data_IF_387694732137
#
_entry.id   IF_387694732137
#
_cell.length_a   1.000
_cell.length_b   1.000
_cell.length_c   1.000
_cell.angle_alpha   90.00
_cell.angle_beta   90.00
_cell.angle_gamma   90.00
#
_symmetry.space_group_name_H-M   'P 1'
#
loop_
_entity.id
_entity.type
_entity.pdbx_description
1 polymer ?
#
# COMPACT_ATOMS: atom_id res chain seq x y z
N UNK A 1 12.31 -0.80 -2.49
CA UNK A 1 11.26 -0.25 -2.63
C UNK A 1 11.13 0.92 -3.44
N UNK A 2 9.98 1.23 -3.67
CA UNK A 2 9.73 2.49 -4.83
C UNK A 2 11.19 4.29 -4.06
N UNK A 3 11.27 4.28 -3.12
CA UNK A 3 12.21 4.93 -2.85
C UNK A 3 13.12 5.23 -3.82
N UNK A 4 13.95 4.05 -4.04
CA UNK A 4 14.99 3.58 -4.12
C UNK A 4 14.99 3.38 -5.83
N UNK A 5 13.64 3.38 -6.21
CA UNK A 5 13.83 3.27 -7.80
C UNK A 5 14.09 4.55 -8.78
N UNK A 6 14.35 4.10 -9.62
CA UNK A 6 14.49 5.37 -11.00
C UNK A 6 13.42 5.83 -11.25
N UNK A 7 13.53 7.48 -11.39
CA UNK A 7 12.46 8.18 -12.08
C UNK A 7 11.56 7.50 -12.57
N UNK A 8 11.96 6.86 -14.19
CA UNK A 8 11.03 6.27 -15.16
C UNK A 8 10.34 5.45 -14.22
N UNK A 9 10.86 4.86 -13.15
CA UNK A 9 9.39 3.43 -13.14
C UNK A 9 8.81 4.08 -12.06
N UNK A 10 9.33 5.17 -11.09
CA UNK A 10 8.36 6.07 -10.25
C UNK A 10 6.97 6.68 -10.99
N UNK A 11 7.54 7.08 -12.01
CA UNK A 11 6.12 7.90 -12.89
C UNK A 11 5.22 6.91 -13.23
N UNK A 12 5.52 5.53 -13.12
CA UNK A 12 4.84 4.71 -13.24
C UNK A 12 4.26 3.68 -12.50
N UNK A 13 4.28 4.12 -11.06
CA UNK A 13 3.43 3.44 -10.25
C UNK A 13 2.28 3.48 -10.05
N UNK A 14 1.37 2.40 -9.49
CA UNK A 14 0.19 2.35 -9.32
C UNK A 14 0.00 3.76 -8.58
N UNK A 15 -1.17 4.57 -8.88
CA UNK A 15 -1.54 5.29 -8.43
C UNK A 15 -1.96 5.30 -6.11
N UNK A 16 -2.01 4.38 -5.74
CA UNK A 16 -2.24 3.93 -4.58
C UNK A 16 -0.29 4.02 -3.89
N UNK A 17 0.72 3.50 -4.98
CA UNK A 17 2.01 2.99 -4.38
C UNK A 17 2.46 4.72 -4.59
N UNK A 18 2.01 5.64 -5.54
CA UNK A 18 2.49 6.76 -5.65
C UNK A 18 1.94 7.85 -4.78
N UNK A 19 0.91 7.45 -4.10
CA UNK A 19 0.23 7.89 -2.91
C UNK A 19 0.96 8.10 -1.44
N UNK A 20 1.71 6.93 -1.65
CA UNK A 20 2.30 6.42 -0.05
C UNK A 20 3.93 6.56 -0.36
N UNK A 21 4.61 6.07 -1.44
CA UNK A 21 5.99 6.90 -1.53
C UNK A 21 6.23 8.67 -1.25
N UNK A 22 4.77 9.40 -2.12
CA UNK A 22 4.90 10.53 -2.18
C UNK A 22 5.15 11.17 -0.30
N UNK A 23 3.88 10.59 0.51
CA UNK A 23 3.81 10.38 2.08
C UNK A 23 5.33 10.18 2.81
N UNK A 24 5.61 8.93 2.19
CA UNK A 24 6.91 8.57 3.16
C UNK A 24 8.07 9.49 2.76
N UNK A 25 8.03 10.04 1.76
CA UNK A 25 9.32 11.26 0.92
C UNK A 25 9.00 11.98 2.20
N UNK A 26 8.03 12.88 2.25
CA UNK A 26 7.18 14.27 2.82
C UNK A 26 7.57 13.93 4.18
N UNK A 27 7.53 12.62 5.15
CA UNK A 27 7.43 12.47 6.54
C UNK A 27 9.20 12.51 6.37
N UNK A 28 9.81 11.71 5.82
CA UNK A 28 11.52 11.70 6.00
C UNK A 28 12.48 12.87 5.97
N UNK A 29 11.60 13.62 4.71
CA UNK A 29 12.39 14.95 5.10
C UNK A 29 12.10 16.33 5.64
N UNK A 30 10.52 15.63 7.12
CA UNK A 30 10.53 16.32 7.82
C UNK A 30 11.14 15.76 8.61
N UNK A 31 11.43 14.80 9.11
CA UNK A 31 12.24 14.28 10.29
C UNK A 31 13.55 14.04 10.19
N UNK A 32 13.92 14.65 9.00
CA UNK A 32 15.33 14.90 8.32
C UNK A 32 15.41 16.71 9.28
N UNK A 33 14.46 16.71 8.47
CA UNK A 33 15.17 18.50 8.76
C UNK A 33 14.65 19.22 10.29
N UNK A 34 14.12 18.48 10.69
CA UNK A 34 13.97 18.64 12.19
C UNK A 34 15.10 18.73 13.14
N UNK A 35 15.70 17.21 13.13
CA UNK A 35 16.45 16.38 13.41
C UNK A 35 18.22 16.94 12.86
N UNK A 36 18.36 17.17 11.68
CA UNK A 36 19.45 17.73 10.90
C UNK A 36 20.61 18.25 11.85
N UNK A 37 19.91 19.52 12.90
CA UNK A 37 20.68 20.78 13.38
C UNK A 37 21.77 19.68 14.78
N UNK A 38 20.70 18.81 14.92
CA UNK A 38 21.35 17.94 16.45
C UNK A 38 22.00 16.92 16.11
N UNK A 39 21.71 15.93 14.73
CA UNK A 39 22.92 15.17 14.32
C UNK A 39 23.81 15.92 13.27
N UNK A 40 24.19 16.73 13.59
CA UNK A 40 25.18 17.37 12.05
C UNK A 40 26.46 16.23 11.46
N UNK A 41 26.83 15.60 12.45
CA UNK A 41 27.89 14.23 12.40
C UNK A 41 27.14 13.05 11.22
N UNK A 42 25.66 13.08 11.20
CA UNK A 42 25.04 11.76 10.70
C UNK A 42 24.48 12.30 9.21
N UNK A 43 25.34 11.50 8.35
CA UNK A 43 25.22 11.30 6.95
C UNK A 43 23.65 11.15 6.42
N UNK A 44 22.79 11.95 5.36
CA UNK A 44 21.71 11.64 5.29
C UNK A 44 21.50 10.24 5.07
N UNK A 45 22.15 9.78 4.03
CA UNK A 45 22.04 8.21 3.70
C UNK A 45 21.98 7.77 4.83
N UNK A 46 22.65 7.72 5.68
CA UNK A 46 22.23 6.72 7.13
C UNK A 46 20.93 7.44 7.83
N UNK A 47 21.14 8.50 8.32
CA UNK A 47 20.00 8.80 8.95
C UNK A 47 18.91 7.56 7.56
N UNK A 48 19.04 7.81 6.70
CA UNK A 48 17.48 7.24 5.89
C UNK A 48 17.81 5.85 6.00
N UNK A 49 18.95 5.14 5.82
CA UNK A 49 18.81 3.73 5.94
C UNK A 49 18.32 3.25 7.70
N UNK A 50 18.29 4.08 8.35
CA UNK A 50 17.90 3.79 9.84
C UNK A 50 16.25 4.07 9.83
N UNK A 51 16.08 5.36 9.46
CA UNK A 51 14.48 5.50 9.39
C UNK A 51 14.19 4.59 8.87
N UNK A 52 14.18 3.86 7.73
CA UNK A 52 13.64 2.91 6.55
C UNK A 52 13.69 1.68 7.75
N UNK A 53 14.76 0.77 8.40
CA UNK A 53 14.87 0.52 9.30
C UNK A 53 13.72 0.05 10.46
N UNK A 54 13.22 1.41 11.15
CA UNK A 54 12.86 1.77 11.98
C UNK A 54 10.98 1.47 11.69
N UNK A 55 10.48 1.84 10.18
CA UNK A 55 9.75 1.96 9.42
C UNK A 55 9.42 0.13 9.23
N UNK A 56 10.28 -0.52 8.79
CA UNK A 56 9.90 -1.66 8.31
C UNK A 56 9.94 -2.84 9.15
N UNK A 57 10.70 -2.54 10.22
CA UNK A 57 11.16 -3.32 11.83
C UNK A 57 10.40 -3.47 13.11
N UNK A 58 9.54 -2.05 13.00
CA UNK A 58 9.09 -1.88 14.52
C UNK A 58 7.83 -3.04 14.93
N UNK A 59 7.54 -2.91 15.82
CA UNK A 59 6.00 -3.81 16.26
C UNK A 59 5.63 -2.17 17.18
N UNK A 60 4.32 -2.41 17.56
CA UNK A 60 3.42 -0.92 17.97
C UNK A 60 3.14 -1.32 19.31
N UNK A 61 4.10 -1.14 20.22
CA UNK A 61 3.90 -1.36 21.67
C UNK A 61 3.00 -0.21 22.20
N UNK A 62 1.82 -0.59 22.56
CA UNK A 62 1.04 -0.11 23.37
C UNK A 62 0.70 -0.25 25.13
N UNK A 63 1.89 -1.17 25.77
CA UNK A 63 1.35 -1.78 26.41
C UNK A 63 0.68 -2.50 27.46
N UNK A 64 0.28 -3.43 26.75
CA UNK A 64 -0.89 -4.29 27.50
C UNK A 64 -0.78 -4.52 28.65
N UNK A 65 -1.87 -4.81 29.04
CA UNK A 65 -2.06 -6.04 30.71
C UNK A 65 -1.15 -5.13 31.54
N UNK A 66 -1.40 -3.85 31.58
CA UNK A 66 -0.78 -3.33 32.69
C UNK A 66 -1.36 -2.59 33.41
N UNK A 67 -1.66 -2.39 34.63
CA UNK A 67 -2.59 -1.69 35.32
C UNK A 67 -2.53 -0.45 35.36
N UNK A 68 -3.08 0.21 35.07
CA UNK A 68 -3.37 1.85 35.27
C UNK A 68 -2.24 2.81 36.45
N UNK A 69 -2.09 2.53 37.08
CA UNK A 69 -0.79 2.50 38.34
C UNK A 69 0.37 2.22 38.16
N UNK A 70 0.86 1.19 37.07
CA UNK A 70 2.25 0.47 36.84
C UNK A 70 3.24 1.58 36.41
N UNK A 71 4.62 1.31 37.15
CA UNK A 71 5.48 2.08 37.13
C UNK A 71 5.92 2.53 35.77
N UNK A 72 6.10 1.21 35.02
CA UNK A 72 6.63 1.30 33.88
C UNK A 72 5.49 1.98 32.57
N UNK A 73 4.33 2.23 32.87
CA UNK A 73 3.93 3.10 31.81
C UNK A 73 4.12 4.40 31.79
N UNK A 74 4.08 4.89 30.58
CA UNK A 74 3.85 6.49 30.34
C UNK A 74 3.44 7.63 31.10
N UNK A 75 3.99 8.51 31.52
CA UNK A 75 3.46 9.50 32.44
C UNK A 75 2.14 9.99 31.69
N UNK A 76 2.50 10.04 30.34
CA UNK A 76 1.17 10.65 29.37
C UNK A 76 0.84 10.19 28.21
N UNK A 77 0.34 8.65 28.80
CA UNK A 77 0.06 7.68 27.77
C UNK A 77 -1.51 7.86 26.84
N UNK A 78 -1.76 8.76 27.20
CA UNK A 78 -3.58 9.54 26.95
C UNK A 78 -2.72 10.14 25.27
N UNK A 79 -1.87 10.69 25.70
CA UNK A 79 -1.05 11.76 24.32
C UNK A 79 -0.15 11.35 23.85
N UNK A 80 0.06 9.64 23.68
CA UNK A 80 0.79 8.88 23.10
C UNK A 80 -0.01 8.54 21.50
N UNK A 81 0.68 8.73 20.37
CA UNK A 81 0.01 8.65 18.87
C UNK A 81 0.56 7.00 18.41
N UNK A 82 0.51 6.32 17.37
CA UNK A 82 1.06 5.37 17.58
C UNK A 82 2.34 5.75 16.75
N UNK A 83 2.96 6.61 15.91
CA UNK A 83 4.33 6.98 16.06
C UNK A 83 5.01 7.24 17.43
N UNK A 84 4.56 6.99 18.79
CA UNK A 84 5.34 7.47 19.67
C UNK A 84 5.21 5.75 20.45
N UNK A 85 4.62 4.56 19.70
CA UNK A 85 4.71 3.43 20.47
C UNK A 85 5.40 2.67 20.08
N UNK A 86 6.69 2.79 18.63
CA UNK A 86 7.52 2.17 18.63
C UNK A 86 8.33 1.29 19.13
N UNK A 87 8.49 -0.10 18.99
CA UNK A 87 9.20 -1.02 19.77
C UNK A 87 10.27 -1.87 18.13
N UNK A 88 11.45 -1.77 18.65
CA UNK A 88 12.53 -2.94 17.99
C UNK A 88 12.54 -4.00 18.40
N UNK A 89 11.94 -5.23 17.69
CA UNK A 89 11.73 -6.46 18.79
C UNK A 89 12.96 -7.04 17.65
N UNK A 90 14.48 -7.21 18.38
CA UNK A 90 15.38 -8.29 17.68
C UNK A 90 14.91 -9.83 17.52
N UNK A 91 15.71 -10.15 16.12
CA UNK A 91 14.82 -11.84 16.73
C UNK A 91 13.08 -11.77 16.03
N UNK A 92 12.55 -11.26 16.29
CA UNK A 92 11.06 -11.33 15.76
C UNK A 92 10.81 -10.65 14.62
N UNK A 93 11.91 -9.75 14.39
CA UNK A 93 11.79 -8.72 13.18
C UNK A 93 12.51 -9.75 12.10
N UNK A 94 12.88 -10.58 12.69
CA UNK A 94 13.54 -11.80 11.18
C UNK A 94 12.45 -12.39 10.53
N UNK A 95 11.57 -12.20 10.93
CA UNK A 95 10.24 -13.35 10.43
C UNK A 95 9.74 -12.25 9.12
N UNK A 96 9.60 -13.09 8.20
CA UNK A 96 8.81 -12.79 7.16
C UNK A 96 7.22 -12.70 6.99
N UNK A 97 6.73 -11.67 5.82
CA UNK A 97 5.21 -11.48 6.06
C UNK A 97 4.59 -12.51 5.13
N UNK A 98 3.96 -13.04 5.81
CA UNK A 98 3.05 -14.13 4.70
C UNK A 98 1.01 -13.58 4.94
N UNK A 99 0.48 -13.31 3.93
CA UNK A 99 -0.65 -13.14 4.45
C UNK A 99 -1.57 -13.86 5.00
N UNK A 100 -1.50 -14.92 5.26
CA UNK A 100 -1.64 -16.13 6.18
C UNK A 100 -0.57 -16.63 7.06
N UNK A 101 -0.30 -15.97 8.44
CA UNK A 101 0.94 -16.42 9.44
C UNK A 101 0.34 -16.67 10.76
N UNK A 102 1.38 -16.74 11.49
CA UNK A 102 1.65 -16.04 12.81
C UNK A 102 1.16 -15.04 13.24
N UNK A 103 0.25 -14.79 13.89
CA UNK A 103 -0.26 -13.67 14.88
C UNK A 103 0.58 -12.93 16.10
N UNK A 104 1.31 -12.14 16.01
CA UNK A 104 2.28 -11.70 16.83
C UNK A 104 1.22 -11.78 18.41
N UNK A 105 1.45 -11.92 19.64
CA UNK A 105 0.81 -11.22 20.96
C UNK A 105 1.50 -10.98 21.75
N UNK A 106 1.11 -9.76 22.53
CA UNK A 106 1.37 -8.83 23.35
C UNK A 106 0.64 -8.82 24.90
N UNK A 107 1.86 -9.14 25.74
CA UNK A 107 1.32 -8.89 27.38
C UNK A 107 2.19 -8.15 28.45
N UNK A 108 2.00 -8.16 29.16
CA UNK A 108 3.09 -7.49 29.96
C UNK A 108 4.34 -8.18 30.10
N UNK A 109 4.63 -8.76 29.18
CA UNK A 109 6.14 -9.84 29.67
C UNK A 109 6.19 -9.19 28.53
N UNK A 110 5.61 -9.27 27.15
CA UNK A 110 6.85 -8.69 26.18
C UNK A 110 5.28 -9.79 25.15
N UNK A 111 6.27 -9.58 23.95
CA UNK A 111 5.82 -10.24 22.85
C UNK A 111 6.15 -11.38 22.48
N UNK A 112 4.85 -12.61 21.73
CA UNK A 112 5.07 -13.61 21.15
C UNK A 112 4.68 -14.29 20.46
N UNK A 113 5.22 -15.61 19.90
CA UNK A 113 4.56 -16.09 18.80
C UNK A 113 4.36 -17.34 18.77
N UNK A 114 3.29 -17.81 18.60
CA UNK A 114 2.65 -18.94 18.80
C UNK A 114 2.56 -19.80 17.39
N UNK A 115 3.07 -20.53 16.73
CA UNK A 115 2.98 -21.21 15.76
C UNK A 115 1.70 -21.97 15.29
N UNK A 116 0.77 -21.13 14.18
CA UNK A 116 -0.28 -20.98 13.68
C UNK A 116 -0.74 -22.64 13.22
N UNK A 117 0.31 -23.44 12.74
CA UNK A 117 0.13 -25.06 12.36
C UNK A 117 1.83 -25.51 12.84
N UNK A 118 1.19 -26.72 12.27
CA UNK A 118 2.51 -27.69 12.30
C UNK A 118 3.78 -27.53 11.18
N UNK A 119 4.53 -27.17 11.59
CA UNK A 119 6.04 -26.23 10.48
C UNK A 119 6.42 -28.02 10.59
N UNK A 120 7.34 -28.09 9.13
CA UNK A 120 8.54 -29.13 9.20
C UNK A 120 9.65 -28.39 9.58
N UNK A 121 10.64 -29.85 9.60
CA UNK A 121 12.07 -29.00 9.88
C UNK A 121 12.62 -28.54 8.14
N UNK A 122 13.41 -27.01 8.43
CA UNK A 122 13.85 -26.77 7.26
C UNK A 122 12.95 -25.70 6.68
N UNK A 123 11.10 -25.54 6.59
CA UNK A 123 9.86 -24.85 6.17
C UNK A 123 9.90 -23.51 7.77
N UNK A 124 10.09 -22.49 6.32
CA UNK A 124 10.00 -21.31 7.04
C UNK A 124 8.93 -20.92 7.54
N UNK A 125 8.97 -20.44 8.28
CA UNK A 125 7.97 -19.40 9.39
C UNK A 125 7.52 -18.18 9.32
N UNK A 126 6.14 -18.05 8.74
CA UNK A 126 6.07 -16.54 8.39
C UNK A 126 5.08 -15.75 10.06
N UNK A 127 4.86 -14.49 9.82
CA UNK A 127 3.71 -13.87 10.34
C UNK A 127 3.17 -12.94 9.56
N UNK A 128 2.00 -12.80 10.20
CA UNK A 128 1.46 -10.87 9.41
C UNK A 128 1.75 -10.16 10.17
N UNK A 129 2.22 -9.04 8.94
CA UNK A 129 2.19 -7.99 9.28
C UNK A 129 0.85 -6.98 9.26
N UNK A 130 -0.05 -7.45 9.15
CA UNK A 130 -1.25 -7.11 8.67
C UNK A 130 -1.61 -6.97 7.60
N UNK A 131 -2.91 -6.53 7.26
CA UNK A 131 -3.73 -6.17 6.51
C UNK A 131 -3.50 -5.59 5.36
N UNK A 132 -2.46 -5.78 4.97
CA UNK A 132 -1.67 -4.86 3.62
C UNK A 132 -1.96 -5.15 2.29
N UNK A 133 -2.65 -4.25 1.41
CA UNK A 133 -2.37 -4.58 0.17
C UNK A 133 -1.06 -4.49 -0.23
N UNK A 134 -0.62 -5.22 -1.55
CA UNK A 134 0.00 -5.50 -2.39
C UNK A 134 0.82 -3.88 -2.73
N UNK A 135 -0.13 -2.58 -2.87
CA UNK A 135 0.58 -1.40 -2.65
C UNK A 135 1.52 -0.69 -1.72
N UNK A 136 0.84 -1.02 -0.76
CA UNK A 136 1.18 -0.77 0.91
C UNK A 136 2.37 -2.01 1.38
N UNK A 137 2.55 -2.92 0.70
CA UNK A 137 3.61 -3.96 0.99
C UNK A 137 5.08 -3.15 -0.14
N UNK A 138 4.29 -2.87 -1.28
CA UNK A 138 5.51 -2.62 -1.94
C UNK A 138 5.93 -0.77 -1.73
N UNK A 139 5.29 -0.47 -1.11
CA UNK A 139 5.94 1.19 -0.87
C UNK A 139 6.12 1.02 0.02
N UNK A 140 6.12 1.05 1.19
CA UNK A 140 6.64 0.59 3.10
C UNK A 140 7.85 -0.59 3.22
N UNK A 141 7.25 -1.52 2.68
CA UNK A 141 8.23 -2.86 2.82
C UNK A 141 9.68 -3.35 1.53
N UNK A 142 8.84 -2.94 0.27
CA UNK A 142 9.78 -3.11 -1.12
C UNK A 142 9.54 -4.24 -1.50
N UNK A 143 8.45 -5.05 -1.40
CA UNK A 143 7.87 -6.22 -2.12
C UNK A 143 6.71 -6.65 -2.49
N UNK A 144 6.17 -7.07 -2.90
CA UNK A 144 4.59 -7.63 -3.29
C UNK A 144 4.49 -9.37 -2.72
N UNK A 145 3.59 -9.96 -2.54
CA UNK A 145 2.65 -11.03 -2.64
C UNK A 145 2.33 -11.33 -3.60
N UNK A 146 2.64 -12.43 -4.29
CA UNK A 146 2.27 -13.30 -5.27
C UNK A 146 0.89 -13.33 -5.46
N UNK A 147 0.23 -13.80 -4.46
CA UNK A 147 -1.03 -13.80 -4.14
C UNK A 147 -1.30 -13.23 -2.82
N UNK A 148 -2.58 -12.08 -3.01
CA UNK A 148 -2.75 -11.54 -1.21
C UNK A 148 -4.45 -11.58 -1.25
N UNK A 149 -4.69 -12.39 -0.06
CA UNK A 149 -5.83 -12.30 0.80
C UNK A 149 -6.41 -10.96 0.51
N UNK A 150 -5.44 -9.97 1.12
CA UNK A 150 -5.83 -8.84 1.82
C UNK A 150 -6.02 -7.32 0.80
N UNK A 151 -5.23 -8.03 -0.71
CA UNK A 151 -5.34 -6.85 -2.00
C UNK A 151 -6.77 -6.18 -2.04
N UNK A 152 -6.51 -4.96 -2.41
CA UNK A 152 -7.34 -4.46 -2.72
C UNK A 152 -7.09 -2.75 -3.65
N UNK A 153 -8.02 -2.41 -4.70
CA UNK A 153 -7.72 -0.98 -5.42
C UNK A 153 -8.49 0.26 -4.84
N UNK A 154 -7.84 1.11 -4.41
CA UNK A 154 -8.46 2.31 -4.53
C UNK A 154 -8.96 2.79 -5.35
N UNK A 155 -10.17 3.75 -5.81
CA UNK A 155 -11.12 3.59 -6.91
C UNK A 155 -11.05 5.39 -6.75
N UNK A 156 -10.67 6.30 -5.95
CA UNK A 156 -10.63 7.42 -5.86
C UNK A 156 -10.19 7.94 -7.13
N UNK A 157 -9.27 7.74 -7.48
CA UNK A 157 -8.37 8.31 -8.94
C UNK A 157 -9.31 8.17 -10.29
N UNK A 158 -10.26 7.20 -10.00
CA UNK A 158 -11.14 7.28 -11.08
C UNK A 158 -12.59 7.67 -10.67
N UNK A 159 -13.08 8.02 -9.72
CA UNK A 159 -14.41 8.38 -9.38
C UNK A 159 -14.66 9.81 -9.41
N UNK A 160 -13.16 10.67 -8.39
CA UNK A 160 -13.75 11.62 -7.98
C UNK A 160 -13.15 12.66 -9.23
N UNK A 161 -12.42 12.59 -9.80
CA UNK A 161 -12.22 13.31 -11.74
C UNK A 161 -13.83 13.37 -11.87
N UNK A 162 -14.69 12.01 -11.96
CA UNK A 162 -16.10 12.28 -12.71
C UNK A 162 -17.30 13.42 -11.86
N UNK A 163 -16.76 13.76 -10.48
CA UNK A 163 -17.86 14.50 -9.84
C UNK A 163 -18.09 15.74 -10.75
N UNK A 164 -19.08 16.61 -10.17
CA UNK A 164 -19.44 18.13 -10.33
C UNK A 164 -18.96 18.60 -9.16
N UNK A 165 -18.61 19.89 -8.56
CA UNK A 165 -18.59 20.28 -7.33
C UNK A 165 -19.48 19.91 -6.45
N UNK A 166 -21.11 20.24 -6.59
CA UNK A 166 -22.18 19.87 -5.75
C UNK A 166 -22.03 18.55 -5.33
N UNK A 167 -21.75 17.62 -6.38
CA UNK A 167 -21.82 16.12 -6.09
C UNK A 167 -20.60 16.44 -4.70
N UNK A 168 -19.29 16.62 -5.15
CA UNK A 168 -18.01 16.84 -4.00
C UNK A 168 -18.55 17.20 -2.78
N UNK A 169 -19.67 17.99 -2.51
CA UNK A 169 -19.95 18.78 -1.35
C UNK A 169 -20.97 18.13 -1.14
N UNK A 170 -22.12 17.32 -1.61
CA UNK A 170 -22.71 16.15 -0.72
C UNK A 170 -22.15 15.22 -0.12
N UNK A 171 -20.93 15.00 -0.52
CA UNK A 171 -21.04 13.21 -0.64
C UNK A 171 -19.63 13.68 0.80
N UNK A 172 -18.90 15.03 0.95
CA UNK A 172 -18.60 15.34 2.06
C UNK A 172 -19.32 15.61 3.18
N UNK A 173 -20.34 16.02 3.26
CA UNK A 173 -21.50 16.80 3.84
C UNK A 173 -22.42 15.45 4.49
N UNK A 174 -22.44 13.97 3.92
CA UNK A 174 -22.75 12.79 4.17
C UNK A 174 -21.92 11.90 4.73
N UNK A 175 -20.20 12.26 4.47
CA UNK A 175 -19.27 11.87 5.14
C UNK A 175 -18.87 10.14 3.98
N UNK A 176 -19.32 10.69 2.87
CA UNK A 176 -19.22 9.51 1.42
C UNK A 176 -17.82 10.06 0.93
N UNK A 177 -17.10 10.94 0.89
CA UNK A 177 -16.17 11.49 -0.24
C UNK A 177 -14.86 10.79 0.53
N UNK A 178 -14.39 9.83 -0.83
CA UNK A 178 -13.25 9.05 -1.06
C UNK A 178 -13.24 8.09 -0.52
N UNK A 179 -11.65 7.34 -0.17
CA UNK A 179 -11.91 6.21 0.07
C UNK A 179 -13.22 4.71 -0.96
N UNK A 180 -12.80 4.58 -1.69
CA UNK A 180 -13.96 3.87 -2.48
C UNK A 180 -12.92 2.90 -3.17
N UNK A 181 -13.14 1.83 -2.72
CA UNK A 181 -12.25 0.81 -2.40
C UNK A 181 -12.84 -0.65 -3.60
N UNK A 182 -12.47 -1.49 -4.37
CA UNK A 182 -12.31 -2.08 -5.35
C UNK A 182 -11.75 -3.71 -4.43
N UNK A 183 -12.53 -4.63 -4.29
CA UNK A 183 -12.05 -5.98 -3.53
C UNK A 183 -11.82 -6.86 -4.61
N UNK A 184 -10.89 -8.02 -3.81
CA UNK A 184 -10.75 -9.56 -4.77
C UNK A 184 -11.72 -10.16 -4.19
N UNK A 185 -12.64 -10.28 -3.41
CA UNK A 185 -13.84 -10.66 -2.96
C UNK A 185 -15.48 -9.89 -2.73
N UNK A 186 -16.36 -10.86 -2.28
CA UNK A 186 -17.71 -10.15 -2.50
C UNK A 186 -17.56 -9.34 -1.01
N UNK A 187 -18.11 -8.05 -0.73
CA UNK A 187 -18.63 -7.04 -1.91
C UNK A 187 -17.59 -6.73 -3.01
N UNK A 188 -17.48 -6.94 -4.22
CA UNK A 188 -16.86 -6.48 -5.02
C UNK A 188 -16.60 -4.62 -4.48
N UNK A 189 -16.97 -4.03 -4.36
CA UNK A 189 -16.85 -2.51 -4.03
C UNK A 189 -17.58 -2.29 -2.62
N UNK A 190 -16.65 -1.61 -1.69
CA UNK A 190 -17.32 -0.94 -0.39
C UNK A 190 -18.46 0.01 -1.03
N UNK A 191 -19.35 0.16 0.60
CA UNK A 191 -20.52 0.95 0.48
C UNK A 191 -20.29 2.34 0.15
N UNK A 192 -18.57 3.25 0.22
CA UNK A 192 -18.89 4.09 0.02
C UNK A 192 -18.51 4.47 -1.46
N UNK A 193 -17.90 3.26 -1.96
CA UNK A 193 -18.11 2.68 -3.69
C UNK A 193 -19.47 3.00 -4.67
N UNK A 194 -20.23 2.41 -3.66
CA UNK A 194 -21.59 2.18 -3.87
C UNK A 194 -22.60 3.97 -3.84
N UNK A 195 -22.12 4.55 -2.85
CA UNK A 195 -22.82 5.81 -2.62
C UNK A 195 -22.69 6.85 -3.72
N UNK A 196 -21.15 6.89 -4.14
CA UNK A 196 -20.59 8.25 -5.06
C UNK A 196 -21.05 7.63 -6.59
N UNK A 197 -21.04 5.78 -6.80
CA UNK A 197 -21.54 5.81 -8.06
C UNK A 197 -23.29 5.59 -8.18
N UNK A 198 -23.71 6.14 -7.09
CA UNK A 198 -25.03 6.19 -7.12
C UNK A 198 -25.43 7.71 -7.38
N UNK A 199 -24.95 8.69 -6.43
CA UNK A 199 -25.01 9.86 -6.43
C UNK A 199 -24.45 10.44 -8.57
N UNK A 200 -23.31 9.87 -8.97
CA UNK A 200 -23.24 10.00 -10.65
C UNK A 200 -24.37 9.55 -11.25
N UNK A 201 -24.87 8.44 -11.28
CA UNK A 201 -25.74 7.49 -11.87
C UNK A 201 -27.59 7.93 -11.97
N UNK A 202 -27.93 7.92 -10.74
CA UNK A 202 -29.11 8.45 -10.05
C UNK A 202 -29.41 10.01 -9.91
N UNK A 203 -30.81 10.14 -9.32
CA UNK A 203 -31.39 11.12 -9.40
C UNK A 203 -30.85 11.64 -7.57
N UNK A 204 -31.07 12.82 -6.91
CA UNK A 204 -30.52 13.37 -5.60
C UNK A 204 -31.51 12.37 -4.80
N UNK A 205 -32.82 12.25 -5.39
CA UNK A 205 -33.90 11.28 -3.87
C UNK A 205 -32.97 10.22 -4.02
N UNK A 206 -32.64 9.00 -5.21
CA UNK A 206 -32.61 7.81 -4.83
C UNK A 206 -31.01 7.70 -4.24
N UNK A 207 -29.93 8.58 -4.32
CA UNK A 207 -29.00 8.78 -3.72
C UNK A 207 -29.19 8.90 -2.18
N UNK A 208 -30.19 9.78 -1.79
CA UNK A 208 -30.41 10.01 -0.87
C UNK A 208 -31.50 9.00 0.10
N UNK A 209 -31.86 8.63 -0.34
CA UNK A 209 -33.05 7.39 0.10
C UNK A 209 -31.93 6.08 0.62
N UNK A 210 -30.55 5.66 -0.37
CA UNK A 210 -29.77 4.93 -0.12
C UNK A 210 -28.58 5.15 1.08
N UNK A 211 -28.22 6.41 1.03
CA UNK A 211 -27.15 6.74 1.81
C UNK A 211 -28.17 7.06 3.21
N UNK A 212 -29.42 7.55 3.49
CA UNK A 212 -30.37 7.55 4.69
C UNK A 212 -30.49 5.66 5.17
N UNK A 213 -30.35 5.07 4.60
CA UNK A 213 -31.07 3.28 4.96
C UNK A 213 -32.29 3.02 4.83
N UNK A 214 -33.22 4.11 3.63
CA UNK A 214 -34.46 3.93 3.31
C UNK A 214 -34.76 2.95 2.11
N UNK A 215 -33.71 3.03 1.32
CA UNK A 215 -33.25 1.55 0.41
C UNK A 215 -32.46 1.30 -0.28
N UNK A 216 -32.69 -0.39 -0.26
CA UNK A 216 -31.19 -1.36 -0.11
C UNK A 216 -30.17 -0.91 -1.71
N UNK A 217 -31.34 -0.51 -2.24
CA UNK A 217 -30.27 0.10 -3.97
C UNK A 217 -30.60 -0.98 -4.61
N UNK A 218 -30.86 -2.04 -4.66
CA UNK A 218 -31.10 -3.58 -5.48
C UNK A 218 -31.80 -3.32 -6.55
N UNK A 219 -32.75 -2.49 -6.90
CA UNK A 219 -33.55 -1.98 -7.86
C UNK A 219 -32.65 -1.27 -8.93
N UNK A 220 -31.69 -0.76 -8.34
CA UNK A 220 -30.64 0.43 -9.58
C UNK A 220 -29.75 -0.41 -9.49
N UNK A 221 -28.96 -1.67 -8.72
CA UNK A 221 -27.95 -1.85 -8.60
C UNK A 221 -27.29 -2.33 -10.17
N UNK A 222 -27.69 -3.07 -10.77
CA UNK A 222 -27.54 -3.21 -12.65
C UNK A 222 -27.33 -1.93 -13.34
N UNK A 223 -27.25 -1.02 -13.19
CA UNK A 223 -27.56 0.36 -13.61
C UNK A 223 -26.38 0.84 -12.87
N UNK A 224 -26.18 0.63 -11.60
CA UNK A 224 -24.81 0.97 -10.93
C UNK A 224 -23.63 0.32 -11.39
N UNK A 225 -23.81 -1.06 -12.03
CA UNK A 225 -22.93 -2.41 -11.98
C UNK A 225 -22.11 -2.06 -13.43
N UNK A 226 -23.40 -1.72 -14.44
CA UNK A 226 -23.29 -1.33 -15.97
C UNK A 226 -22.16 -0.17 -15.72
N UNK A 227 -22.15 0.63 -15.16
CA UNK A 227 -21.00 1.94 -15.13
C UNK A 227 -20.15 1.75 -14.62
N UNK A 228 -19.75 1.11 -13.21
CA UNK A 228 -18.58 0.79 -13.26
C UNK A 228 -17.92 0.14 -13.66
N UNK A 229 -18.80 -1.49 -14.84
CA UNK A 229 -17.72 -2.02 -15.19
C UNK A 229 -17.24 -1.51 -16.63
N UNK A 230 -17.99 -0.34 -17.03
CA UNK A 230 -16.91 0.43 -18.42
C UNK A 230 -16.21 1.85 -18.11
N UNK A 231 -16.48 2.17 -16.81
CA UNK A 231 -15.13 2.80 -16.06
C UNK A 231 -13.76 1.87 -15.81
N UNK A 232 -13.72 0.64 -15.33
CA UNK A 232 -12.98 -0.20 -14.89
C UNK A 232 -12.37 -0.71 -16.36
N UNK A 233 -13.43 -0.97 -17.65
CA UNK A 233 -12.78 -1.16 -18.98
C UNK A 233 -11.98 -0.58 -19.53
N UNK A 234 -12.07 0.93 -19.31
CA UNK A 234 -11.31 2.22 -19.54
C UNK A 234 -9.89 1.97 -18.60
N UNK A 235 -9.99 1.90 -17.58
CA UNK A 235 -9.15 1.56 -16.73
C UNK A 235 -8.09 0.29 -16.96
N UNK A 236 -8.70 -0.58 -16.91
CA UNK A 236 -7.84 -1.62 -17.76
C UNK A 236 -7.14 -1.83 -19.01
N UNK A 237 -7.61 -0.86 -19.89
CA UNK A 237 -6.88 -0.73 -21.11
C UNK A 237 -5.86 0.55 -21.02
N UNK A 238 -6.27 1.68 -20.10
CA UNK A 238 -4.72 1.83 -19.64
C UNK A 238 -3.61 1.52 -18.82
N UNK A 239 -3.50 0.16 -17.97
CA UNK A 239 -3.21 -0.65 -18.06
C UNK A 239 -2.51 -0.92 -18.91
N UNK A 240 -3.23 -2.24 -19.76
CA UNK A 240 -2.09 -2.11 -21.13
C UNK A 240 -0.92 -1.39 -21.42
N UNK A 241 -1.70 -0.53 -21.72
CA UNK A 241 -0.52 1.24 -22.11
C UNK A 241 0.66 1.14 -21.16
N UNK A 242 0.64 1.12 -19.85
CA UNK A 242 1.77 1.58 -18.75
C UNK A 242 2.01 -0.12 -19.18
N UNK A 243 1.82 -1.45 -19.09
CA UNK A 243 2.27 -2.23 -18.80
C UNK A 243 3.51 -2.45 -20.45
N UNK A 244 3.52 -1.56 -21.36
CA UNK A 244 3.74 -1.60 -22.74
C UNK A 244 4.86 -0.94 -22.96
N UNK A 245 4.78 0.64 -21.72
CA UNK A 245 5.81 1.60 -21.37
C UNK A 245 6.59 0.90 -20.56
N UNK A 246 6.21 0.20 -19.51
CA UNK A 246 7.63 -0.47 -18.70
C UNK A 246 8.27 -1.59 -19.32
N UNK A 247 7.38 -2.32 -20.48
CA UNK A 247 8.36 -3.24 -21.10
C UNK A 247 9.23 -2.49 -22.04
N UNK A 248 9.31 -1.40 -22.42
CA UNK A 248 10.20 -0.48 -23.19
C UNK A 248 11.16 0.42 -22.47
N UNK A 249 10.91 0.34 -21.01
CA UNK A 249 12.29 0.90 -20.48
C UNK A 249 13.45 -0.15 -20.42
N UNK A 250 14.44 0.34 -21.05
CA UNK A 250 15.13 -0.13 -21.16
C UNK A 250 16.26 -0.25 -19.90
N UNK A 251 16.51 -1.05 -19.43
CA UNK A 251 17.61 -1.38 -17.65
C UNK A 251 18.65 -1.11 -18.32
N UNK A 252 18.92 -1.09 -19.53
CA UNK A 252 20.56 -0.83 -20.15
C UNK A 252 20.34 0.49 -21.18
N UNK A 253 20.86 1.53 -20.27
CA UNK A 253 21.64 2.79 -21.09
C UNK A 253 22.95 2.25 -20.30
N UNK A 254 23.87 1.95 -22.04
CA UNK A 254 25.12 1.73 -22.55
C UNK A 254 25.93 1.43 -21.36
N UNK A 255 26.68 0.33 -22.02
CA UNK A 255 28.29 -0.17 -21.83
C UNK A 255 28.57 1.20 -23.17
N UNK A 256 28.85 2.01 -22.64
CA UNK A 256 29.73 2.58 -23.39
C UNK A 256 31.41 2.16 -22.95
N UNK A 257 31.99 1.65 -24.02
CA UNK A 257 33.68 0.59 -23.97
C UNK A 257 34.14 1.74 -24.16
N UNK A 258 34.87 2.63 -22.48
CA UNK A 258 35.73 3.35 -22.45
C UNK A 258 36.88 2.75 -21.38
N UNK A 259 37.69 2.00 -21.77
CA UNK A 259 38.70 1.22 -20.96
C UNK A 259 39.12 2.47 -20.29
N UNK A 260 39.12 1.79 -18.81
CA UNK A 260 39.87 2.35 -17.82
C UNK A 260 39.65 2.50 -16.83
N UNK A 261 38.33 1.41 -16.18
CA UNK A 261 38.05 1.12 -14.58
C UNK A 261 38.01 0.07 -13.96
N UNK A 262 39.16 -0.26 -12.92
CA UNK A 262 39.34 -1.96 -12.33
C UNK A 262 38.08 -2.46 -12.31
N UNK A 263 38.37 -3.65 -11.42
CA UNK A 263 37.59 -5.03 -11.45
C UNK A 263 36.57 -4.53 -10.25
N UNK A 264 36.57 -3.18 -9.66
CA UNK A 264 35.58 -3.02 -8.55
C UNK A 264 34.38 -2.08 -9.18
N UNK A 265 34.38 -1.03 -9.98
CA UNK A 265 33.70 -0.43 -10.66
C UNK A 265 32.64 -1.35 -11.79
N UNK A 266 33.28 -2.06 -12.07
CA UNK A 266 32.32 -3.34 -13.04
C UNK A 266 31.29 -4.49 -12.17
N UNK A 267 32.18 -4.77 -10.58
CA UNK A 267 31.03 -5.48 -10.26
C UNK A 267 29.75 -4.29 -9.37
N UNK A 268 30.22 -3.23 -9.11
CA UNK A 268 29.09 -2.37 -8.90
C UNK A 268 28.01 -1.86 -9.78
N UNK A 269 28.80 -1.35 -11.03
CA UNK A 269 27.75 -1.27 -12.28
C UNK A 269 26.85 -2.31 -12.27
N UNK A 270 26.94 -3.75 -12.60
CA UNK A 270 26.15 -5.16 -12.75
C UNK A 270 25.04 -4.88 -11.42
N UNK A 271 25.35 -4.80 -10.22
CA UNK A 271 24.61 -5.04 -9.20
C UNK A 271 23.81 -3.65 -9.46
N UNK A 272 23.89 -2.45 -9.64
CA UNK A 272 22.84 -1.43 -9.72
C UNK A 272 21.95 -2.00 -10.85
N UNK A 273 22.06 -2.30 -12.63
CA UNK A 273 21.52 -3.01 -13.39
C UNK A 273 20.62 -3.91 -13.04
N UNK A 274 21.28 -5.15 -12.54
CA UNK A 274 20.57 -5.95 -11.80
C UNK A 274 19.60 -5.47 -10.60
N UNK A 275 19.75 -4.89 -9.83
CA UNK A 275 18.45 -4.16 -8.90
C UNK A 275 17.15 -3.05 -9.76
N UNK A 276 18.11 -2.38 -11.01
CA UNK A 276 17.00 -2.07 -11.70
C UNK A 276 15.95 -2.68 -12.50
N UNK A 277 16.59 -3.66 -12.81
CA UNK A 277 15.51 -5.09 -13.62
C UNK A 277 14.92 -5.44 -12.42
N UNK A 278 15.41 -5.54 -11.48
CA UNK A 278 14.28 -6.38 -10.52
C UNK A 278 13.25 -5.50 -10.16
N UNK A 279 13.85 -4.26 -9.84
CA UNK A 279 12.76 -3.14 -9.83
C UNK A 279 11.29 -2.89 -10.57
N UNK A 280 12.02 -2.93 -12.51
CA UNK A 280 10.97 -3.33 -13.26
C UNK A 280 10.21 -4.59 -13.12
N UNK A 281 10.75 -5.55 -12.87
CA UNK A 281 10.25 -6.71 -12.82
C UNK A 281 8.63 -6.97 -11.75
N UNK A 282 9.34 -6.05 -10.66
CA UNK A 282 8.00 -6.33 -9.31
C UNK A 282 6.90 -5.14 -10.21
N UNK A 283 7.24 -3.97 -10.45
CA UNK A 283 6.53 -3.58 -10.95
C UNK A 283 5.34 -3.69 -12.07
N UNK A 284 5.82 -4.31 -13.01
CA UNK A 284 5.50 -5.56 -14.44
C UNK A 284 4.59 -5.91 -13.14
N UNK A 285 4.72 -7.22 -12.18
CA UNK A 285 4.08 -7.67 -11.83
C UNK A 285 3.06 -7.93 -11.21
N UNK A 286 2.89 -6.30 -10.32
CA UNK A 286 2.06 -5.33 -9.98
C UNK A 286 1.36 -5.19 -10.41
N UNK A 287 1.09 -4.03 -11.53
CA UNK A 287 0.77 -3.93 -12.97
C UNK A 287 -0.36 -4.96 -12.86
N UNK A 288 0.08 -6.36 -13.72
CA UNK A 288 -0.26 -7.60 -14.00
C UNK A 288 -1.92 -8.02 -13.14
N UNK A 289 -1.02 -7.29 -11.33
CA UNK A 289 -2.24 -8.23 -10.38
C UNK A 289 -3.21 -7.22 -10.68
N UNK A 290 -2.63 -6.11 -10.69
CA UNK A 290 -4.24 -4.73 -10.83
C UNK A 290 -4.73 -5.45 -11.97
N UNK A 291 -4.64 -5.38 -13.07
CA UNK A 291 -5.41 -5.73 -14.57
C UNK A 291 -6.03 -6.88 -14.03
N UNK A 292 -5.80 -7.88 -13.57
CA UNK A 292 -6.48 -9.69 -13.08
C UNK A 292 -7.30 -9.18 -12.26
N UNK A 293 -7.64 -8.26 -11.32
CA UNK A 293 -8.35 -7.91 -10.23
C UNK A 293 -9.43 -7.11 -10.58
N UNK A 294 -9.12 -5.98 -11.53
CA UNK A 294 -9.71 -4.75 -12.51
C UNK A 294 -10.56 -6.33 -13.02
N UNK A 295 -10.17 -6.98 -14.21
CA UNK A 295 -11.16 -7.60 -15.23
C UNK A 295 -11.89 -8.82 -14.37
N UNK A 296 -11.71 -9.51 -13.66
CA UNK A 296 -12.30 -10.34 -12.17
C UNK A 296 -13.50 -9.21 -11.83
N UNK A 297 -13.04 -8.28 -11.65
CA UNK A 297 -15.16 -7.62 -11.32
C UNK A 297 -15.27 -6.56 -12.41
N UNK A 298 -14.70 -6.55 -14.03
CA UNK A 298 -15.82 -6.49 -14.30
C UNK A 298 -16.66 -7.43 -15.29
N UNK A 299 -16.07 -8.71 -15.15
CA UNK A 299 -16.78 -10.34 -15.07
C UNK A 299 -18.02 -10.35 -14.30
N UNK A 300 -17.72 -10.13 -12.84
CA UNK A 300 -18.91 -10.13 -11.75
C UNK A 300 -19.04 -9.13 -12.01
N UNK A 301 -19.52 -7.74 -12.75
CA UNK A 301 -20.20 -6.98 -12.18
C UNK A 301 -21.04 -6.92 -13.47
N UNK A 302 -20.89 -7.86 -14.66
CA UNK A 302 -21.62 -7.95 -16.03
C UNK A 302 -22.99 -9.10 -15.82
N UNK A 303 -22.25 -10.33 -14.77
CA UNK A 303 -23.27 -11.64 -14.49
C UNK A 303 -24.59 -10.62 -13.74
#
# INVERSE_FOLDING_TARGET
MPLYYAKELQDLLPPAATVLLRNQRTKLEKDWNDLRTYISDVPKELFTYTWLIVNTRTFYWDYPDLLNSHPRLPKKRKLLTADDCYAMCPFMDYFNHSDIGCDPQADSKGYSFTADRNYKAGEEVFVSYGSHTNDFLLAEYGFILDTNQNDSIPLDHLLLPLLSKEQTDALKEDGFHGNYTLFTQDPIICHRAQAVLRLIVLDNRRYSSFVGGDDDGSKEQARVNDYLAGILTKYSRRIIDILEELEQIETDRGVATSSSKGQFGAATMRAQHLQRSKHKEVLLSRWKQIRELVNTAIGALRT
#
